data_IF_536748363289
#
_entry.id   IF_536748363289
#
_cell.length_a   1.000
_cell.length_b   1.000
_cell.length_c   1.000
_cell.angle_alpha   90.00
_cell.angle_beta   90.00
_cell.angle_gamma   90.00
#
_symmetry.space_group_name_H-M   'P 1'
#
loop_
_entity.id
_entity.type
_entity.pdbx_description
1 polymer ?
#
# COMPACT_ATOMS: atom_id res chain seq x y z
N UNK A 1 10.87 8.30 10.49
CA UNK A 1 10.56 6.80 10.01
C UNK A 1 9.56 6.44 8.74
N UNK A 2 9.48 5.84 7.84
CA UNK A 2 8.70 6.33 6.56
C UNK A 2 7.33 5.17 7.09
N UNK A 3 6.42 5.78 7.31
CA UNK A 3 4.89 5.16 7.74
C UNK A 3 4.21 4.71 5.95
N UNK A 4 3.56 3.61 5.69
CA UNK A 4 2.90 3.39 4.85
C UNK A 4 1.65 2.60 5.18
N UNK A 5 0.61 3.47 4.78
CA UNK A 5 -0.59 2.79 4.72
C UNK A 5 -1.80 2.12 3.34
N UNK A 6 -1.64 1.51 3.65
CA UNK A 6 -2.80 0.37 2.62
C UNK A 6 -4.00 0.18 2.65
N UNK A 7 -4.22 1.01 1.82
CA UNK A 7 -6.24 1.30 1.28
C UNK A 7 -6.92 0.20 0.79
N UNK A 8 -7.48 -1.04 0.62
CA UNK A 8 -8.00 -1.95 0.20
C UNK A 8 -9.44 -2.12 -0.05
N UNK A 9 -10.07 -1.86 1.46
CA UNK A 9 -12.21 -1.71 1.84
C UNK A 9 -11.71 -0.45 2.74
N UNK A 10 -12.72 0.31 2.92
CA UNK A 10 -13.19 1.28 3.95
C UNK A 10 -14.48 0.71 4.36
N UNK A 11 -14.52 0.44 5.90
CA UNK A 11 -15.89 0.02 6.62
C UNK A 11 -16.13 1.30 7.55
N UNK A 12 -16.43 2.32 7.06
CA UNK A 12 -16.96 3.72 7.21
C UNK A 12 -17.03 4.59 6.38
N UNK A 13 -18.28 5.45 6.70
CA UNK A 13 -18.79 6.50 5.60
C UNK A 13 -19.32 6.37 4.92
N UNK A 14 -20.07 6.76 3.38
CA UNK A 14 -20.61 6.68 2.40
C UNK A 14 -20.39 5.86 1.41
N UNK A 15 -19.18 5.88 0.87
CA UNK A 15 -18.34 4.65 0.02
C UNK A 15 -17.54 3.83 0.91
N UNK A 16 -17.74 2.43 0.47
CA UNK A 16 -17.45 1.45 1.26
C UNK A 16 -16.84 0.42 0.78
N UNK A 17 -15.86 0.33 0.03
CA UNK A 17 -15.31 -0.46 -0.87
C UNK A 17 -14.97 -1.60 -0.26
N UNK A 18 -15.34 -2.93 -1.32
CA UNK A 18 -14.42 -4.01 -0.70
C UNK A 18 -13.36 -5.09 -1.29
N UNK A 19 -12.64 -5.72 -0.77
CA UNK A 19 -11.66 -6.38 -2.25
C UNK A 19 -12.53 -7.68 -2.21
N UNK A 20 -13.55 -8.51 -1.48
CA UNK A 20 -14.18 -9.68 -2.27
C UNK A 20 -15.59 -9.77 -1.10
N UNK A 21 -15.96 -8.32 -0.97
CA UNK A 21 -17.51 -8.59 -0.02
C UNK A 21 -17.51 -9.01 1.10
N UNK A 22 -16.70 -9.71 2.00
CA UNK A 22 -16.21 -10.92 3.20
C UNK A 22 -15.05 -9.82 4.02
N UNK A 23 -15.52 -8.95 5.17
CA UNK A 23 -14.47 -8.36 5.62
C UNK A 23 -13.92 -8.95 6.55
N UNK A 24 -13.94 -10.40 6.70
CA UNK A 24 -12.60 -11.13 7.68
C UNK A 24 -11.51 -11.72 6.55
N UNK A 25 -11.95 -11.74 5.49
CA UNK A 25 -11.25 -12.23 4.27
C UNK A 25 -10.62 -10.82 3.91
N UNK A 26 -10.96 -10.02 3.43
CA UNK A 26 -10.30 -8.75 2.96
C UNK A 26 -9.45 -8.11 4.04
N UNK A 27 -10.01 -7.40 5.16
CA UNK A 27 -8.83 -7.85 6.43
C UNK A 27 -7.32 -8.55 6.58
N UNK A 28 -7.88 -10.11 6.36
CA UNK A 28 -6.67 -10.84 6.11
C UNK A 28 -5.67 -10.46 4.57
N UNK A 29 -6.35 -10.33 3.94
CA UNK A 29 -5.27 -10.30 2.26
C UNK A 29 -4.74 -9.26 2.39
N UNK A 30 -5.48 -7.78 3.13
CA UNK A 30 -4.92 -6.64 3.23
C UNK A 30 -3.59 -6.76 4.39
N UNK A 31 -3.58 -7.40 5.19
CA UNK A 31 -2.98 -7.68 6.51
C UNK A 31 -1.24 -8.86 5.22
N UNK A 32 -1.53 -9.51 4.78
CA UNK A 32 -1.03 -10.57 4.38
C UNK A 32 -0.23 -9.86 2.74
N UNK A 33 -0.67 -8.62 2.21
CA UNK A 33 -0.21 -7.73 1.40
C UNK A 33 0.96 -6.58 2.19
N UNK A 34 0.23 -6.39 3.68
CA UNK A 34 0.93 -5.40 4.38
C UNK A 34 2.64 -5.92 4.78
N UNK A 35 2.01 -7.41 5.30
CA UNK A 35 3.61 -8.14 5.81
C UNK A 35 4.57 -8.37 4.65
N UNK A 36 4.13 -8.49 3.52
CA UNK A 36 4.57 -8.85 1.95
C UNK A 36 5.73 -7.72 1.65
N UNK A 37 4.96 -6.59 1.60
CA UNK A 37 5.56 -5.69 1.36
C UNK A 37 6.13 -5.06 2.27
N UNK A 38 6.42 -5.18 3.87
CA UNK A 38 7.22 -4.70 4.64
C UNK A 38 8.73 -5.63 4.58
N UNK A 39 8.46 -6.80 4.45
CA UNK A 39 9.97 -7.86 4.16
C UNK A 39 10.22 -7.31 2.99
N UNK A 40 9.59 -7.23 1.92
CA UNK A 40 10.53 -6.70 0.93
C UNK A 40 11.15 -5.56 0.66
N UNK A 41 10.61 -4.91 1.90
CA UNK A 41 11.33 -3.69 1.65
C UNK A 41 12.44 -3.10 3.07
N UNK A 42 12.40 -4.43 3.59
CA UNK A 42 13.48 -4.55 4.25
C UNK A 42 12.72 -3.62 5.99
N UNK A 43 11.35 -3.39 6.06
CA UNK A 43 10.85 -2.18 6.91
C UNK A 43 10.51 -3.11 8.72
N UNK A 44 10.48 -2.51 9.09
CA UNK A 44 10.27 -3.59 10.52
C UNK A 44 8.73 -3.39 10.33
N UNK A 45 7.81 -4.37 11.17
CA UNK A 45 6.34 -5.04 10.22
C UNK A 45 5.22 -4.09 10.39
N UNK A 46 5.63 -2.98 11.92
CA UNK A 46 4.89 -1.50 12.00
C UNK A 46 4.91 -0.56 10.91
N UNK A 47 5.92 -0.44 9.87
CA UNK A 47 5.38 0.57 9.21
C UNK A 47 4.86 0.40 7.84
N UNK A 48 4.42 -0.54 7.82
CA UNK A 48 3.24 -0.98 7.03
C UNK A 48 1.87 -1.08 7.67
N UNK A 49 0.89 -0.68 7.14
CA UNK A 49 -0.31 -1.20 8.46
C UNK A 49 -1.44 -0.66 6.97
N UNK A 50 -2.39 -1.49 7.36
CA UNK A 50 -3.90 -1.74 6.43
C UNK A 50 -4.26 -0.29 7.10
N UNK A 51 -5.14 0.78 6.96
CA UNK A 51 -6.07 1.50 7.34
C UNK A 51 -7.63 1.63 6.56
N UNK A 52 -8.83 0.81 7.47
CA UNK A 52 -10.25 0.31 7.15
C UNK A 52 -10.71 1.82 7.49
N UNK A 53 -10.44 2.84 7.93
CA UNK A 53 -11.06 4.04 8.32
C UNK A 53 -10.36 5.22 7.70
N UNK A 54 -10.45 5.21 6.28
CA UNK A 54 -10.33 6.40 5.79
C UNK A 54 -10.69 6.67 5.31
N UNK A 55 -11.00 8.13 5.31
CA UNK A 55 -11.88 9.90 4.89
C UNK A 55 -11.30 10.39 3.68
N UNK A 56 -10.45 9.70 2.78
CA UNK A 56 -9.64 10.49 1.77
C UNK A 56 -8.94 11.65 1.91
N UNK A 57 -8.72 12.14 3.59
CA UNK A 57 -7.51 13.13 3.61
C UNK A 57 -6.01 12.20 3.77
N UNK A 58 -5.33 12.62 2.70
CA UNK A 58 -3.55 12.73 2.76
C UNK A 58 -2.38 13.73 3.34
N UNK A 59 -2.11 12.61 4.36
CA UNK A 59 -1.08 13.36 5.13
C UNK A 59 0.28 13.18 4.24
N UNK A 60 1.08 14.37 3.78
CA UNK A 60 2.16 14.12 3.15
C UNK A 60 2.96 13.95 3.47
N UNK A 61 3.39 13.18 5.20
CA UNK A 61 4.54 12.47 5.72
C UNK A 61 4.29 11.15 5.75
N UNK A 62 3.07 10.72 5.34
CA UNK A 62 2.24 9.21 5.06
C UNK A 62 2.36 8.89 4.07
N UNK A 63 3.08 7.27 2.99
CA UNK A 63 3.00 7.32 2.12
C UNK A 63 1.55 6.23 1.59
N UNK A 64 0.72 6.60 1.16
CA UNK A 64 -0.43 5.58 0.72
C UNK A 64 -0.32 4.52 -0.68
N UNK A 65 -0.67 3.58 -0.21
CA UNK A 65 -0.65 2.95 -1.29
C UNK A 65 -2.70 2.61 -1.09
N UNK A 66 -3.13 2.85 -2.63
CA UNK A 66 -4.62 3.13 -1.97
C UNK A 66 -4.94 1.58 -3.71
N UNK A 67 -6.10 1.33 -3.60
CA UNK A 67 -7.24 0.27 -4.32
C UNK A 67 -7.21 1.39 -5.30
N UNK A 68 -6.42 0.87 -6.96
CA UNK A 68 -7.06 1.46 -7.92
C UNK A 68 -8.75 1.74 -8.31
N UNK A 69 -9.42 0.82 -7.51
CA UNK A 69 -11.04 0.90 -7.77
C UNK A 69 -11.24 1.98 -6.62
N UNK A 70 -10.49 2.55 -5.71
CA UNK A 70 -10.92 3.30 -4.94
C UNK A 70 -10.43 4.64 -5.48
N UNK A 71 -9.03 5.22 -6.08
CA UNK A 71 -8.73 6.01 -6.82
C UNK A 71 -9.48 6.29 -8.14
N UNK A 72 -9.96 5.54 -8.45
CA UNK A 72 -11.47 5.59 -9.95
C UNK A 72 -12.20 6.57 -9.43
N UNK A 73 -12.57 6.40 -8.04
CA UNK A 73 -14.24 7.07 -7.77
C UNK A 73 -13.66 8.44 -7.30
N UNK A 74 -12.13 8.86 -6.98
CA UNK A 74 -11.82 10.14 -6.85
C UNK A 74 -10.26 11.03 -7.47
N UNK A 75 -10.06 11.05 -9.21
CA UNK A 75 -8.99 11.78 -9.36
C UNK A 75 -8.06 12.35 -8.90
N UNK A 76 -8.46 12.84 -8.21
CA UNK A 76 -7.60 14.03 -7.16
C UNK A 76 -6.38 13.39 -6.02
N UNK A 77 -6.79 12.31 -6.05
CA UNK A 77 -6.03 11.38 -5.04
C UNK A 77 -4.30 11.58 -5.93
N UNK A 78 -4.64 10.55 -6.88
CA UNK A 78 -3.71 10.79 -8.08
C UNK A 78 -2.70 12.31 -7.85
N UNK A 79 -2.93 13.33 -7.48
CA UNK A 79 -2.58 14.56 -8.02
C UNK A 79 -1.60 14.75 -6.26
N UNK A 80 -1.34 13.97 -5.49
CA UNK A 80 -0.72 13.91 -4.12
C UNK A 80 0.60 13.13 -4.77
N UNK A 81 1.91 13.51 -4.59
CA UNK A 81 3.46 12.38 -4.65
C UNK A 81 3.26 11.44 -3.70
N UNK A 82 2.23 11.15 -2.74
CA UNK A 82 2.69 10.65 -1.50
C UNK A 82 1.55 9.70 -2.00
N UNK A 83 0.86 9.34 -2.99
CA UNK A 83 -0.11 8.03 -3.27
C UNK A 83 0.02 7.62 -4.87
N UNK A 84 -0.11 6.60 -4.09
CA UNK A 84 0.37 4.98 -5.08
C UNK A 84 -0.81 4.15 -5.62
N UNK A 85 -1.38 4.12 -6.57
CA UNK A 85 -2.01 3.65 -7.26
C UNK A 85 -1.54 1.33 -6.98
N UNK A 86 -2.61 1.07 -6.58
CA UNK A 86 -2.30 -0.62 -6.45
C UNK A 86 -3.03 -1.26 -6.97
N UNK A 87 -2.93 -2.24 -7.95
CA UNK A 87 -3.95 -3.49 -8.51
C UNK A 87 -5.04 -4.15 -7.97
N UNK A 88 -6.40 -3.65 -8.12
CA UNK A 88 -6.90 -4.97 -7.05
C UNK A 88 -6.53 -6.08 -6.89
N UNK A 89 -5.87 -6.89 -8.29
CA UNK A 89 -5.41 -8.17 -8.35
C UNK A 89 -4.73 -8.38 -7.17
N UNK A 90 -3.54 -7.18 -6.85
CA UNK A 90 -2.51 -7.48 -6.17
C UNK A 90 -2.25 -7.50 -4.91
N UNK A 91 -3.73 -6.76 -4.85
CA UNK A 91 -4.26 -6.56 -3.21
C UNK A 91 -4.91 -8.10 -2.76
N UNK A 92 -5.40 -8.96 -4.11
CA UNK A 92 -5.75 -10.21 -3.45
C UNK A 92 -5.26 -11.37 -3.83
N UNK A 93 -4.01 -10.96 -4.16
CA UNK A 93 -2.86 -11.55 -4.39
C UNK A 93 -2.00 -11.55 -3.61
N UNK A 94 -1.66 -10.60 -2.44
CA UNK A 94 -0.29 -10.58 -1.49
C UNK A 94 0.20 -9.80 -2.42
N UNK A 95 0.53 -9.61 -3.77
CA UNK A 95 1.75 -9.15 -5.07
C UNK A 95 2.02 -8.08 -4.88
N UNK A 96 3.54 -7.81 -4.54
CA UNK A 96 3.93 -6.12 -3.65
C UNK A 96 4.99 -5.63 -4.91
N UNK A 97 5.32 -6.35 -6.00
CA UNK A 97 6.36 -6.27 -6.84
C UNK A 97 6.05 -4.80 -7.71
N UNK A 98 5.15 -4.47 -8.01
CA UNK A 98 4.39 -3.55 -9.07
C UNK A 98 4.66 -2.16 -7.60
N UNK A 99 4.26 -2.32 -6.89
CA UNK A 99 3.97 -1.42 -5.46
C UNK A 99 5.31 -1.37 -4.95
N UNK A 100 6.58 -2.30 -4.80
CA UNK A 100 8.03 -1.80 -4.38
C UNK A 100 8.44 -0.92 -5.35
N UNK A 101 8.45 -1.57 -6.78
CA UNK A 101 9.32 -0.46 -8.23
C UNK A 101 8.58 0.86 -8.30
N UNK A 102 6.99 0.80 -7.85
CA UNK A 102 6.77 2.43 -8.15
C UNK A 102 7.43 3.15 -6.95
N UNK A 103 7.53 2.69 -5.77
CA UNK A 103 8.04 3.15 -4.20
C UNK A 103 9.11 3.95 -4.59
N UNK A 104 10.16 2.48 -4.97
CA UNK A 104 11.94 2.65 -5.35
C UNK A 104 11.79 4.17 -6.29
N UNK A 105 11.52 3.88 -7.88
CA UNK A 105 11.30 4.76 -9.05
C UNK A 105 11.01 5.97 -8.60
N UNK A 106 9.65 6.30 -7.90
CA UNK A 106 9.66 7.94 -6.60
C UNK A 106 10.71 8.10 -5.91
N UNK A 107 11.36 7.19 -5.36
CA UNK A 107 12.82 8.06 -4.18
C UNK A 107 12.18 7.77 -3.38
N UNK A 108 10.66 6.97 -2.99
CA UNK A 108 10.08 7.59 -1.90
C UNK A 108 10.39 6.86 -0.68
N UNK A 109 11.19 5.57 -0.66
CA UNK A 109 11.92 5.04 0.09
C UNK A 109 13.17 4.68 -0.48
N UNK A 110 13.92 4.79 0.57
CA UNK A 110 15.84 4.47 0.12
C UNK A 110 15.75 2.65 0.64
N UNK A 111 15.71 2.51 -0.37
CA UNK A 111 16.30 0.49 -0.02
C UNK A 111 17.40 0.53 0.18
N UNK A 112 18.35 -0.27 0.78
CA UNK A 112 19.78 0.15 0.75
C UNK A 112 20.13 -1.52 -0.39
N UNK A 113 20.44 -0.86 -1.76
CA UNK A 113 21.05 -1.65 -2.28
C UNK A 113 22.57 -1.60 -1.91
N UNK A 114 22.63 -2.13 -0.81
CA UNK A 114 24.36 -3.01 -0.65
C UNK A 114 23.59 -4.12 0.35
N UNK A 115 23.90 -5.76 0.19
CA UNK A 115 25.17 -6.08 0.14
C UNK A 115 24.59 -7.25 -1.03
N UNK A 116 25.14 -7.49 -2.66
CA UNK A 116 25.93 -8.58 -3.06
C UNK A 116 27.73 -7.55 -3.44
N UNK A 117 28.36 -7.87 -2.38
CA UNK A 117 29.96 -7.16 -2.52
C UNK A 117 30.04 -8.89 -3.40
N UNK A 118 30.32 -9.12 -4.51
CA UNK A 118 31.37 -10.30 -5.15
C UNK A 118 32.02 -10.77 -3.99
N UNK A 119 31.54 -12.21 -4.09
CA UNK A 119 32.33 -13.47 -3.69
C UNK A 119 32.82 -14.49 -4.81
N UNK A 120 34.21 -13.89 -4.96
CA UNK A 120 35.26 -14.91 -5.67
C UNK A 120 35.06 -14.69 -7.18
#
# INVERSE_FOLDING_TARGET
MTTIKVIGDILSGNYQPTLTGNRIVDASLIDHFCQNLAATLHLPPIAVTAEHHWNFKVDPTVLYLVDQRIIQVTDRLLEHHNVIAVTHSDLLRGQVTLAQNQLQSKHLINTNKKDVQSFS
#
